data_IF_006291143406
#
_entry.id   IF_006291143406
#
_cell.length_a   1.000
_cell.length_b   1.000
_cell.length_c   1.000
_cell.angle_alpha   90.00
_cell.angle_beta   90.00
_cell.angle_gamma   90.00
#
_symmetry.space_group_name_H-M   'P 1'
#
loop_
_entity.id
_entity.type
_entity.pdbx_description
1 polymer ?
#
# COMPACT_ATOMS: atom_id res chain seq x y z
N UNK A 1 -9.99 11.60 12.92
CA UNK A 1 -9.64 12.68 12.09
C UNK A 1 -10.30 12.91 10.53
N UNK A 2 -9.92 14.46 10.81
CA UNK A 2 -10.65 15.08 10.16
C UNK A 2 -11.58 14.91 8.49
N UNK A 3 -10.40 13.61 8.02
CA UNK A 3 -10.92 13.27 6.68
C UNK A 3 -12.00 12.29 6.74
N UNK A 4 -12.66 11.51 7.69
CA UNK A 4 -13.06 10.61 8.26
C UNK A 4 -14.87 11.49 8.40
N UNK A 5 -14.57 12.89 8.36
CA UNK A 5 -16.01 13.87 8.09
C UNK A 5 -16.65 13.87 6.78
N UNK A 6 -15.71 13.35 5.53
CA UNK A 6 -15.87 13.33 4.25
C UNK A 6 -16.03 12.30 3.58
N UNK A 7 -17.16 11.03 3.59
CA UNK A 7 -17.41 10.26 2.72
C UNK A 7 -17.48 9.92 1.53
N UNK A 8 -16.81 11.06 0.62
CA UNK A 8 -16.60 10.91 -0.51
C UNK A 8 -15.11 10.63 -0.45
N UNK A 9 -14.46 10.66 0.39
CA UNK A 9 -12.66 10.11 0.20
C UNK A 9 -12.71 8.43 0.78
N UNK A 10 -12.50 7.78 -0.34
CA UNK A 10 -12.78 6.08 -0.16
C UNK A 10 -11.20 5.98 0.24
N UNK A 11 -9.72 6.52 -0.01
CA UNK A 11 -9.11 5.63 0.04
C UNK A 11 -7.83 7.39 0.68
N UNK A 12 -6.55 7.00 1.46
CA UNK A 12 -5.19 7.91 1.50
C UNK A 12 -4.20 7.13 1.35
N UNK A 13 -3.72 7.87 0.21
CA UNK A 13 -2.21 7.38 -0.21
C UNK A 13 -1.38 8.03 0.59
N UNK A 14 -0.65 7.44 1.38
CA UNK A 14 0.55 7.73 2.84
C UNK A 14 1.43 6.95 2.36
N UNK A 15 2.99 7.73 2.78
CA UNK A 15 4.03 6.96 3.62
C UNK A 15 3.91 6.49 5.05
N UNK A 16 3.07 7.55 5.42
CA UNK A 16 2.99 7.28 7.20
C UNK A 16 3.91 8.40 7.63
N UNK A 17 4.01 9.69 6.82
CA UNK A 17 4.38 10.90 6.97
C UNK A 17 6.65 10.43 6.95
N UNK A 18 6.79 9.18 6.48
CA UNK A 18 8.11 9.09 6.00
C UNK A 18 8.48 9.64 4.52
N UNK A 19 10.04 9.06 4.56
CA UNK A 19 10.42 8.86 3.37
C UNK A 19 10.09 7.96 2.38
N UNK A 20 10.03 6.81 3.36
CA UNK A 20 9.10 5.48 2.49
C UNK A 20 8.45 4.94 3.50
N UNK A 21 6.96 4.02 3.08
CA UNK A 21 6.49 3.73 4.27
C UNK A 21 7.05 2.63 4.99
N UNK A 22 7.65 1.96 4.17
CA UNK A 22 8.41 0.74 4.99
C UNK A 22 9.25 1.25 6.40
N UNK A 23 9.18 3.01 6.74
CA UNK A 23 9.93 3.73 7.73
C UNK A 23 8.92 3.35 9.10
N UNK A 24 7.34 3.67 8.23
CA UNK A 24 6.16 4.03 9.22
C UNK A 24 5.43 3.16 9.49
N UNK A 25 5.86 1.66 9.56
CA UNK A 25 5.02 0.38 9.90
C UNK A 25 4.23 0.78 10.86
N UNK A 26 4.77 1.04 11.93
CA UNK A 26 3.82 1.39 13.45
C UNK A 26 2.59 2.33 13.18
N UNK A 27 3.19 3.06 12.07
CA UNK A 27 2.13 4.58 11.97
C UNK A 27 1.34 4.00 11.28
N UNK A 28 0.93 3.25 10.03
CA UNK A 28 0.59 2.93 9.28
C UNK A 28 -0.62 2.12 9.88
N UNK A 29 0.22 0.91 10.90
CA UNK A 29 -0.66 0.31 11.86
C UNK A 29 -1.55 0.96 12.52
N UNK A 30 -1.07 2.42 12.63
CA UNK A 30 -2.44 3.05 13.88
C UNK A 30 -2.98 3.71 12.70
N UNK A 31 -2.90 4.12 11.55
CA UNK A 31 -3.93 4.90 10.52
C UNK A 31 -5.20 3.65 10.50
N UNK A 32 -4.20 2.40 10.05
CA UNK A 32 -5.54 1.24 9.68
C UNK A 32 -6.27 1.29 10.81
N UNK A 33 -5.99 1.36 12.01
CA UNK A 33 -6.98 0.86 13.18
C UNK A 33 -7.64 2.36 13.81
N UNK A 34 -7.77 3.58 13.34
CA UNK A 34 -8.37 4.47 13.10
C UNK A 34 -9.25 4.74 12.34
N UNK A 35 -9.12 3.99 11.38
CA UNK A 35 -9.75 3.83 9.54
C UNK A 35 -10.87 2.66 9.91
N UNK A 36 -10.61 1.61 11.09
CA UNK A 36 -11.99 0.72 11.30
C UNK A 36 -13.11 0.59 11.56
N UNK A 37 -14.16 0.28 11.00
CA UNK A 37 -15.35 0.48 10.28
C UNK A 37 -15.77 1.61 9.67
N UNK A 38 -15.10 2.02 9.18
CA UNK A 38 -14.95 3.53 7.95
C UNK A 38 -15.12 3.08 6.84
N UNK A 39 -15.64 3.52 5.91
CA UNK A 39 -14.98 3.33 4.80
C UNK A 39 -14.26 3.47 3.64
N UNK A 40 -13.32 4.44 4.51
CA UNK A 40 -11.90 5.31 4.03
C UNK A 40 -10.89 4.03 4.82
N UNK A 41 -10.25 3.98 3.77
CA UNK A 41 -8.91 2.85 3.52
C UNK A 41 -8.07 3.61 3.27
N UNK A 42 -6.32 3.12 4.36
CA UNK A 42 -5.03 3.12 3.95
C UNK A 42 -4.54 2.60 2.81
N UNK A 43 -3.99 2.86 1.79
CA UNK A 43 -3.31 2.90 1.37
C UNK A 43 -1.58 3.13 1.19
N UNK A 44 -0.89 1.98 1.28
CA UNK A 44 0.73 2.73 1.88
C UNK A 44 0.97 2.47 0.65
N UNK A 45 2.12 3.59 0.23
CA UNK A 45 2.99 3.79 -0.63
C UNK A 45 4.51 4.90 -0.68
N UNK A 46 5.29 4.84 -1.48
CA UNK A 46 6.57 4.95 -1.21
C UNK A 46 7.43 3.98 -1.03
N UNK A 47 8.88 3.50 -1.68
CA UNK A 47 9.71 2.53 -1.40
C UNK A 47 8.93 1.24 -1.63
N UNK A 48 8.19 0.94 -1.57
CA UNK A 48 7.39 -0.65 -2.05
C UNK A 48 8.17 -1.16 -3.39
N UNK A 49 8.62 -2.19 -3.45
CA UNK A 49 9.22 -2.91 -4.35
C UNK A 49 8.81 -4.96 -4.11
N UNK A 50 9.10 -5.63 -5.00
CA UNK A 50 8.27 -6.98 -4.88
C UNK A 50 9.19 -7.57 -3.55
N UNK A 51 10.30 -7.64 -3.60
CA UNK A 51 11.10 -7.71 -2.23
C UNK A 51 10.92 -7.63 -1.08
N UNK A 52 10.37 -6.61 -0.88
CA UNK A 52 9.83 -5.50 0.93
C UNK A 52 8.68 -5.94 0.52
N UNK A 53 7.79 -6.13 -0.21
CA UNK A 53 6.04 -6.18 -0.10
C UNK A 53 5.86 -6.79 0.93
N UNK A 54 6.08 -8.08 0.94
CA UNK A 54 5.41 -9.44 1.55
C UNK A 54 5.44 -9.43 2.92
N UNK A 55 6.74 -8.62 3.42
CA UNK A 55 7.08 -8.41 4.92
C UNK A 55 6.65 -6.96 5.41
N UNK A 56 6.09 -6.26 4.72
CA UNK A 56 6.01 -5.03 5.00
C UNK A 56 4.25 -5.12 5.19
N UNK A 57 3.63 -5.94 4.12
CA UNK A 57 2.00 -6.08 4.90
C UNK A 57 1.63 -6.96 5.13
N UNK A 58 2.45 -7.98 5.30
CA UNK A 58 2.41 -9.26 6.60
C UNK A 58 2.63 -8.47 8.19
N UNK A 59 3.50 -7.56 8.27
CA UNK A 59 3.84 -6.40 9.44
C UNK A 59 2.68 -5.37 10.02
N UNK A 60 2.09 -4.64 8.44
CA UNK A 60 0.92 -3.73 8.33
C UNK A 60 -0.52 -4.03 8.52
N UNK A 61 -0.52 -5.11 8.19
CA UNK A 61 -1.94 -5.51 7.31
C UNK A 61 -2.37 -5.14 6.11
N UNK A 62 -1.90 -3.64 5.70
CA UNK A 62 -2.37 -2.94 5.32
C UNK A 62 -3.36 -2.89 4.10
N UNK A 63 -4.83 -2.50 3.57
CA UNK A 63 -5.61 -3.26 3.15
C UNK A 63 -5.35 -2.84 1.24
N UNK A 64 -4.63 -2.13 1.33
CA UNK A 64 -3.96 -1.58 -0.06
C UNK A 64 -2.80 -1.21 -0.28
N UNK A 65 -2.28 -1.30 -1.26
CA UNK A 65 -0.61 -0.58 -1.88
C UNK A 65 -0.65 0.08 -3.39
N UNK A 66 0.40 1.18 -3.04
CA UNK A 66 0.48 2.06 -4.08
C UNK A 66 1.82 1.72 -4.47
N UNK A 67 2.22 1.16 -5.85
CA UNK A 67 3.53 0.33 -6.22
C UNK A 67 3.63 1.57 -7.94
N UNK A 68 5.41 2.67 -7.66
CA UNK A 68 5.14 3.55 -8.55
C UNK A 68 6.49 2.54 -9.34
N UNK A 69 7.95 3.11 -8.66
CA UNK A 69 8.77 3.05 -9.55
C UNK A 69 9.48 1.64 -9.46
N UNK A 70 8.90 0.63 -7.90
CA UNK A 70 8.81 -0.60 -7.89
C UNK A 70 8.41 -1.76 -9.10
N UNK A 71 7.57 -1.24 -9.87
CA UNK A 71 6.92 -1.80 -11.04
C UNK A 71 7.46 -1.74 -11.80
N UNK A 72 8.89 -0.68 -12.19
CA UNK A 72 9.19 -0.40 -13.62
C UNK A 72 10.60 -0.99 -14.20
N UNK A 73 10.49 -0.96 -15.23
CA UNK A 73 11.96 -1.33 -15.70
C UNK A 73 13.38 -0.81 -15.02
N UNK A 74 14.05 -0.90 -14.81
CA UNK A 74 15.44 -0.67 -13.90
C UNK A 74 14.68 0.23 -12.61
N UNK A 75 13.94 0.02 -12.14
CA UNK A 75 13.12 0.94 -11.11
C UNK A 75 13.29 2.55 -11.04
N UNK A 76 12.97 2.90 -12.53
CA UNK A 76 13.27 4.10 -12.90
C UNK A 76 11.31 4.91 -13.24
N UNK A 77 11.31 6.38 -12.95
CA UNK A 77 10.32 6.77 -13.30
C UNK A 77 9.81 7.06 -15.17
N UNK A 78 10.69 7.65 -15.54
CA UNK A 78 10.79 7.17 -16.76
C UNK A 78 10.70 5.96 -18.01
N UNK A 79 10.88 4.64 -17.29
CA UNK A 79 11.11 4.06 -17.80
C UNK A 79 9.25 2.86 -17.69
N UNK A 80 9.09 2.36 -18.70
CA UNK A 80 7.93 1.52 -18.54
C UNK A 80 7.47 0.90 -17.64
N UNK A 81 6.33 0.11 -16.88
CA UNK A 81 5.83 -0.39 -16.64
C UNK A 81 6.47 -2.32 -16.75
N UNK A 82 6.74 -2.85 -15.82
CA UNK A 82 7.01 -4.17 -16.27
C UNK A 82 5.91 -4.93 -15.96
N UNK A 83 5.06 -5.76 -16.87
CA UNK A 83 3.52 -6.38 -16.86
C UNK A 83 4.36 -8.02 -15.59
N UNK A 84 5.73 -8.38 -15.65
CA UNK A 84 6.02 -9.40 -14.75
C UNK A 84 6.18 -9.01 -13.81
N UNK A 85 7.01 -7.81 -13.47
CA UNK A 85 7.19 -7.03 -12.05
C UNK A 85 5.38 -7.29 -11.16
N UNK A 86 4.65 -6.72 -11.78
CA UNK A 86 2.66 -6.52 -11.57
C UNK A 86 2.85 -8.21 -11.39
N UNK A 87 2.80 -8.63 -12.02
CA UNK A 87 2.46 -10.12 -11.85
C UNK A 87 2.77 -10.88 -10.81
N UNK A 88 4.09 -10.40 -10.47
CA UNK A 88 4.80 -10.91 -9.27
C UNK A 88 4.96 -10.21 -8.12
N UNK A 89 4.12 -8.87 -8.07
CA UNK A 89 3.25 -8.40 -6.60
C UNK A 89 2.57 -9.05 -6.36
N UNK A 90 1.51 -9.44 -7.03
CA UNK A 90 -0.09 -10.06 -7.75
C UNK A 90 0.41 -11.40 -6.86
N UNK A 91 1.07 -12.23 -7.39
CA UNK A 91 1.61 -13.72 -6.58
C UNK A 91 1.79 -13.26 -5.23
N UNK A 92 2.53 -12.98 -4.99
CA UNK A 92 3.05 -12.43 -3.52
C UNK A 92 2.13 -12.42 -2.22
N UNK A 93 1.17 -10.87 -2.81
CA UNK A 93 -0.01 -10.88 -2.28
C UNK A 93 -0.96 -11.97 -1.63
N UNK A 94 -1.16 -13.00 -3.25
CA UNK A 94 -2.40 -14.13 -2.81
C UNK A 94 -1.35 -14.96 -2.25
N UNK A 95 -0.42 -15.03 -1.86
CA UNK A 95 0.28 -16.41 -1.55
C UNK A 95 0.13 -15.76 0.39
N UNK A 96 -0.03 -14.71 0.57
CA UNK A 96 0.03 -14.15 2.21
C UNK A 96 -1.64 -14.15 2.25
N UNK A 97 -2.21 -14.32 1.30
CA UNK A 97 -3.97 -14.33 1.68
C UNK A 97 -4.62 -12.85 1.89
N UNK A 98 -3.47 -11.97 1.13
CA UNK A 98 -3.62 -10.51 1.41
C UNK A 98 -5.45 -10.06 0.97
N UNK A 99 -6.11 -10.25 2.13
CA UNK A 99 -7.43 -9.43 1.82
C UNK A 99 -7.50 -7.91 1.27
N UNK A 100 -7.55 -7.67 0.34
CA UNK A 100 -7.98 -6.12 -0.41
C UNK A 100 -9.63 -6.02 0.05
N UNK A 101 -9.71 -5.28 0.56
CA UNK A 101 -10.89 -4.42 0.85
C UNK A 101 -11.30 -4.01 -0.40
N UNK A 102 -12.60 -4.86 -1.41
CA UNK A 102 -12.94 -4.03 -2.93
C UNK A 102 -13.29 -2.79 -2.66
N UNK A 103 -12.33 -2.23 -3.99
CA UNK A 103 -12.88 -1.26 -4.41
C UNK A 103 -14.35 -1.25 -5.07
N UNK A 104 -15.07 -1.13 -4.67
CA UNK A 104 -16.69 -0.98 -4.67
C UNK A 104 -16.97 0.90 -4.95
#
# INVERSE_FOLDING_TARGET
MTLLGYNQIRSILTSGGAVSALQAVEKIKRLITLTQGHELQIMAGSGLITERLKSFVHATHVPCVHLGTGVRTNLKVNEPVDVNKVREVRRVLNEINWQSNHWR
#
